data_IF_387976142225
#
_entry.id   IF_387976142225
#
_cell.length_a   1.000
_cell.length_b   1.000
_cell.length_c   1.000
_cell.angle_alpha   90.00
_cell.angle_beta   90.00
_cell.angle_gamma   90.00
#
_symmetry.space_group_name_H-M   'P 1'
#
loop_
_entity.id
_entity.type
_entity.pdbx_description
1 polymer ?
#
# COMPACT_ATOMS: atom_id res chain seq x y z
N UNK A 1 -10.20 -34.71 -4.60
CA UNK A 1 -9.52 -33.64 -5.38
C UNK A 1 -9.87 -32.37 -4.38
N UNK A 2 -9.07 -31.94 -4.10
CA UNK A 2 -9.50 -30.62 -3.24
C UNK A 2 -9.18 -29.86 -4.11
N UNK A 3 -10.60 -28.66 -4.36
CA UNK A 3 -10.32 -27.39 -5.28
C UNK A 3 -9.31 -26.82 -3.92
N UNK A 4 -8.35 -26.46 -4.37
CA UNK A 4 -7.38 -25.56 -3.63
C UNK A 4 -7.50 -24.04 -3.26
N UNK A 5 -8.01 -23.92 -2.27
CA UNK A 5 -8.55 -22.80 -1.78
C UNK A 5 -7.41 -21.67 -2.60
N UNK A 6 -8.55 -20.79 -2.72
CA UNK A 6 -7.69 -19.94 -3.64
C UNK A 6 -7.36 -18.27 -2.41
N UNK A 7 -6.47 -17.58 -2.67
CA UNK A 7 -5.82 -16.87 -1.91
C UNK A 7 -7.27 -16.25 -1.44
N UNK A 8 -7.80 -15.95 -0.34
CA UNK A 8 -8.62 -14.62 0.05
C UNK A 8 -8.21 -13.32 0.53
N UNK A 9 -9.32 -12.35 0.19
CA UNK A 9 -9.16 -11.33 0.51
C UNK A 9 -10.01 -10.55 1.26
N UNK A 10 -9.30 -10.09 3.25
CA UNK A 10 -10.57 -9.41 3.68
C UNK A 10 -10.41 -8.02 3.59
N UNK A 11 -11.72 -7.26 3.96
CA UNK A 11 -11.53 -5.90 3.81
C UNK A 11 -12.51 -5.64 5.16
N UNK A 12 -12.25 -4.40 5.77
CA UNK A 12 -12.76 -3.89 7.09
C UNK A 12 -13.99 -3.16 6.30
N UNK A 13 -14.69 -3.33 8.27
CA UNK A 13 -16.23 -3.45 7.92
C UNK A 13 -16.66 -1.73 7.22
N UNK A 14 -15.37 -0.55 6.95
CA UNK A 14 -15.61 0.69 6.93
C UNK A 14 -15.79 0.58 5.23
N UNK A 15 -14.73 -0.19 4.43
CA UNK A 15 -14.71 -0.25 3.13
C UNK A 15 -16.26 -1.24 2.57
N UNK A 16 -16.90 -2.28 3.53
CA UNK A 16 -18.15 -2.66 3.30
C UNK A 16 -18.94 -1.60 2.98
N UNK A 17 -19.09 -0.24 4.19
CA UNK A 17 -19.97 0.61 3.91
C UNK A 17 -19.55 1.57 3.09
N UNK A 18 -18.40 1.82 2.33
CA UNK A 18 -17.99 2.85 1.52
C UNK A 18 -18.12 2.72 0.40
N UNK A 19 -18.51 0.72 0.26
CA UNK A 19 -18.99 0.50 -1.44
C UNK A 19 -20.26 0.31 -1.57
N UNK A 20 -21.18 0.17 -0.31
CA UNK A 20 -22.43 0.01 -0.31
C UNK A 20 -22.67 1.49 -0.64
N UNK A 21 -21.63 2.82 -0.41
CA UNK A 21 -22.62 4.04 -1.25
C UNK A 21 -22.65 4.07 -2.02
N UNK A 22 -21.29 3.62 -2.85
CA UNK A 22 -21.00 3.91 -4.21
C UNK A 22 -21.47 3.25 -5.19
N UNK A 23 -21.91 2.06 -4.65
CA UNK A 23 -22.88 1.08 -5.51
C UNK A 23 -25.02 1.71 -5.91
N UNK A 24 -24.85 2.70 -5.43
CA UNK A 24 -25.96 4.05 -5.22
C UNK A 24 -25.80 4.22 -7.13
N UNK A 25 -24.54 4.47 -7.80
CA UNK A 25 -24.15 5.32 -8.35
C UNK A 25 -24.51 4.25 -10.00
N UNK A 26 -25.20 5.36 -10.77
CA UNK A 26 -25.05 4.68 -12.02
C UNK A 26 -23.52 4.60 -13.43
N UNK A 27 -22.90 5.56 -12.64
CA UNK A 27 -21.44 5.34 -13.47
C UNK A 27 -20.25 4.79 -13.03
N UNK A 28 -19.64 4.98 -14.09
CA UNK A 28 -18.32 4.04 -13.95
C UNK A 28 -17.36 4.50 -12.69
N UNK A 29 -16.84 3.90 -11.98
CA UNK A 29 -16.00 4.37 -10.85
C UNK A 29 -14.62 3.85 -10.78
N UNK A 30 -13.98 4.12 -10.75
CA UNK A 30 -12.63 3.87 -9.92
C UNK A 30 -12.07 4.08 -9.24
N UNK A 31 -11.41 3.62 -8.17
CA UNK A 31 -10.55 4.01 -7.35
C UNK A 31 -9.33 3.27 -7.01
N UNK A 32 -8.60 3.44 -5.77
CA UNK A 32 -7.36 2.44 -5.05
C UNK A 32 -7.97 1.75 -3.71
N UNK A 33 -7.13 0.88 -3.67
CA UNK A 33 -7.10 -0.11 -2.28
C UNK A 33 -5.96 0.20 -1.40
N UNK A 34 -6.30 0.38 -0.24
CA UNK A 34 -5.00 0.42 0.83
C UNK A 34 -4.97 -0.86 2.04
N UNK A 35 -3.85 -1.13 2.00
CA UNK A 35 -3.80 -2.30 3.07
C UNK A 35 -2.64 -2.51 3.36
N UNK A 36 -2.33 -4.39 3.66
CA UNK A 36 -1.09 -4.77 3.88
C UNK A 36 -1.54 -6.19 3.93
N UNK A 37 -0.90 -6.77 3.44
CA UNK A 37 -0.81 -8.24 2.90
C UNK A 37 -2.21 -8.84 2.26
N UNK A 38 -3.09 -9.89 3.09
CA UNK A 38 -4.59 -10.08 2.35
C UNK A 38 -5.51 -9.32 2.87
N UNK A 39 -5.20 -8.12 3.54
CA UNK A 39 -5.50 -7.27 4.26
C UNK A 39 -6.46 -5.79 3.74
N UNK A 40 -7.59 -5.57 3.13
CA UNK A 40 -7.58 -4.14 3.06
C UNK A 40 -8.11 -3.15 4.04
N UNK A 41 -7.62 -2.07 4.51
CA UNK A 41 -8.14 -1.38 5.60
C UNK A 41 -9.11 0.17 4.87
N UNK A 42 -8.72 0.37 3.68
CA UNK A 42 -9.24 1.66 3.05
C UNK A 42 -9.15 1.32 1.99
N UNK A 43 -10.06 2.35 1.31
CA UNK A 43 -10.57 2.46 -0.61
C UNK A 43 -10.90 3.43 -0.68
N UNK A 44 -10.51 4.61 -1.94
CA UNK A 44 -10.40 5.57 -1.96
C UNK A 44 -10.80 5.43 -4.03
N UNK A 45 -12.00 6.89 -4.04
CA UNK A 45 -12.45 6.70 -5.33
C UNK A 45 -11.35 7.98 -6.01
N UNK A 46 -11.08 7.03 -7.39
CA UNK A 46 -10.30 8.69 -8.43
C UNK A 46 -11.07 9.48 -8.34
N UNK A 47 -10.55 10.62 -7.97
CA UNK A 47 -11.44 12.46 -8.23
C UNK A 47 -11.76 12.08 -9.57
N UNK A 48 -13.00 12.76 -10.21
CA UNK A 48 -13.28 13.03 -11.32
C UNK A 48 -12.55 14.05 -11.83
N UNK A 49 -11.92 13.79 -13.01
CA UNK A 49 -11.50 15.36 -14.04
C UNK A 49 -13.08 16.13 -14.29
N UNK A 50 -12.62 17.29 -13.92
CA UNK A 50 -14.04 18.07 -14.25
C UNK A 50 -14.59 18.26 -15.78
N UNK A 51 -13.51 17.64 -16.67
CA UNK A 51 -13.87 17.91 -18.20
C UNK A 51 -14.00 16.07 -18.66
N UNK A 52 -14.06 15.16 -17.54
CA UNK A 52 -15.09 14.07 -17.89
C UNK A 52 -15.77 13.51 -16.69
N UNK A 53 -16.99 14.43 -16.93
CA UNK A 53 -18.17 13.88 -15.54
C UNK A 53 -18.74 12.60 -15.36
N UNK A 54 -18.50 12.05 -16.67
CA UNK A 54 -18.96 10.74 -16.94
C UNK A 54 -18.23 9.20 -16.46
N UNK A 55 -16.95 9.90 -15.96
CA UNK A 55 -15.82 8.70 -14.89
C UNK A 55 -15.43 7.35 -16.00
N UNK A 56 -15.56 7.44 -17.13
CA UNK A 56 -15.24 6.30 -18.40
C UNK A 56 -13.21 6.59 -18.20
N UNK A 57 -12.94 5.29 -17.87
CA UNK A 57 -11.26 5.14 -18.09
C UNK A 57 -10.82 5.59 -19.61
N UNK A 58 -10.15 6.56 -19.98
CA UNK A 58 -10.15 7.21 -20.95
C UNK A 58 -8.62 6.33 -21.07
N UNK A 59 -7.77 6.33 -22.24
CA UNK A 59 -5.92 5.98 -22.00
C UNK A 59 -5.36 7.79 -21.51
N UNK A 60 -5.95 8.90 -21.62
CA UNK A 60 -5.72 9.90 -20.62
C UNK A 60 -5.96 10.57 -19.71
N UNK A 61 -6.83 9.14 -18.72
CA UNK A 61 -7.02 9.46 -17.36
C UNK A 61 -5.75 8.78 -16.61
N UNK A 62 -4.73 7.80 -17.60
CA UNK A 62 -3.93 7.24 -16.81
C UNK A 62 -3.00 8.13 -15.78
N UNK A 63 -2.70 9.55 -16.19
CA UNK A 63 -1.73 9.91 -15.02
C UNK A 63 -2.46 10.58 -13.85
N UNK A 64 -3.74 10.30 -13.86
CA UNK A 64 -4.88 11.11 -13.31
C UNK A 64 -4.25 10.23 -11.89
N UNK A 65 -4.80 8.94 -12.36
CA UNK A 65 -4.80 7.33 -11.49
C UNK A 65 -3.23 7.43 -10.31
N UNK A 66 -2.41 7.85 -11.86
CA UNK A 66 -1.12 7.93 -11.30
C UNK A 66 -0.79 8.36 -9.82
N UNK A 67 -0.95 9.92 -10.03
CA UNK A 67 -0.52 11.14 -9.65
C UNK A 67 -1.89 10.56 -8.14
N UNK A 68 -3.06 10.17 -8.56
CA UNK A 68 -3.89 10.16 -6.93
C UNK A 68 -3.30 8.94 -6.30
N UNK A 69 -2.35 7.94 -6.84
CA UNK A 69 -1.80 6.65 -5.96
C UNK A 69 -0.69 7.38 -5.38
N UNK A 70 0.33 8.33 -6.38
CA UNK A 70 1.51 8.70 -5.73
C UNK A 70 1.19 9.16 -4.18
N UNK A 71 -0.42 10.52 -3.88
CA UNK A 71 -0.79 11.03 -3.19
C UNK A 71 -0.93 10.04 -2.33
N UNK A 72 -1.86 9.28 -2.36
CA UNK A 72 -2.92 8.19 -1.60
C UNK A 72 -1.90 7.46 -0.41
N UNK A 73 -0.56 7.09 -1.60
CA UNK A 73 0.79 6.21 -1.23
C UNK A 73 1.29 7.38 0.24
N UNK A 74 1.31 8.34 -0.07
CA UNK A 74 2.10 9.21 1.19
C UNK A 74 1.39 9.76 1.83
N UNK A 75 0.00 9.47 2.05
CA UNK A 75 -0.47 9.66 3.38
C UNK A 75 -1.29 8.93 4.13
N UNK A 76 -1.04 7.46 3.74
CA UNK A 76 -0.84 6.55 4.35
C UNK A 76 0.24 6.14 5.79
N UNK A 77 -0.28 5.92 6.74
CA UNK A 77 0.72 5.44 7.64
C UNK A 77 1.48 4.04 7.67
N UNK A 78 2.83 4.36 8.24
CA UNK A 78 4.08 3.18 8.20
C UNK A 78 3.14 2.01 7.95
N UNK A 79 4.03 0.72 7.12
CA UNK A 79 3.12 -0.41 7.10
C UNK A 79 1.72 -0.18 6.03
N UNK A 80 1.22 0.34 5.78
CA UNK A 80 0.41 0.24 4.63
C UNK A 80 1.04 0.69 3.30
N UNK A 81 0.46 0.11 1.94
CA UNK A 81 0.35 1.22 0.96
C UNK A 81 -0.90 0.46 0.12
N UNK A 82 -0.55 1.05 -0.68
CA UNK A 82 -1.60 1.27 -2.08
C UNK A 82 -1.36 -0.89 -2.41
N UNK A 83 -1.95 -1.14 -2.41
CA UNK A 83 -1.82 -2.74 -2.63
C UNK A 83 -3.27 -3.31 -3.97
N UNK A 84 -3.89 -2.53 -4.76
CA UNK A 84 -4.72 -3.03 -5.72
C UNK A 84 -5.73 -1.74 -5.91
N UNK A 85 -6.68 -2.34 -6.64
CA UNK A 85 -7.65 -1.01 -7.53
C UNK A 85 -8.77 -1.73 -7.72
N UNK A 86 -10.07 -0.80 -7.68
CA UNK A 86 -11.37 -1.32 -7.57
C UNK A 86 -11.80 -0.60 -8.72
N UNK A 87 -13.19 -1.01 -9.17
CA UNK A 87 -14.22 -0.80 -10.47
C UNK A 87 -15.03 -0.91 -9.51
N UNK A 88 -15.94 0.23 -10.31
CA UNK A 88 -17.50 -0.21 -9.99
C UNK A 88 -18.24 0.36 -11.47
N UNK A 89 -19.08 -0.51 -12.02
CA UNK A 89 -19.59 -0.71 -13.24
C UNK A 89 -21.02 -1.15 -13.08
N UNK A 90 -21.73 -1.08 -14.15
CA UNK A 90 -22.97 -1.89 -14.31
C UNK A 90 -22.74 -3.20 -15.55
N UNK A 91 -22.05 -2.60 -16.70
CA UNK A 91 -21.46 -3.91 -17.53
C UNK A 91 -20.51 -4.79 -16.68
N UNK A 92 -20.47 -5.95 -17.13
CA UNK A 92 -19.73 -7.37 -16.61
C UNK A 92 -18.37 -6.67 -17.06
N UNK A 93 -16.97 -7.62 -16.56
CA UNK A 93 -15.56 -7.06 -16.70
C UNK A 93 -15.38 -7.94 -17.97
N UNK A 94 -14.90 -6.74 -19.21
CA UNK A 94 -14.28 -7.76 -20.53
C UNK A 94 -13.19 -8.25 -20.52
N UNK A 95 -12.55 -9.13 -21.06
CA UNK A 95 -11.01 -9.03 -21.18
C UNK A 95 -10.30 -7.87 -21.52
N UNK A 96 -10.74 -7.05 -22.21
CA UNK A 96 -10.11 -6.03 -22.66
C UNK A 96 -9.86 -4.93 -21.15
N UNK A 97 -11.28 -4.63 -20.82
CA UNK A 97 -11.20 -3.59 -19.74
C UNK A 97 -10.59 -4.90 -18.19
N UNK A 98 -10.27 -5.58 -18.01
CA UNK A 98 -9.42 -6.44 -17.17
C UNK A 98 -7.83 -6.38 -17.73
N UNK A 99 -7.42 -6.82 -18.86
CA UNK A 99 -6.10 -5.84 -19.46
C UNK A 99 -5.83 -4.61 -19.25
N UNK A 100 -6.73 -4.14 -19.28
CA UNK A 100 -6.45 -2.08 -18.82
C UNK A 100 -5.74 -1.73 -17.10
N UNK A 101 -6.76 -2.43 -16.67
CA UNK A 101 -7.06 -2.40 -15.22
C UNK A 101 -5.54 -3.31 -14.69
N UNK A 102 -4.77 -4.48 -15.23
CA UNK A 102 -3.43 -4.54 -15.37
C UNK A 102 -2.16 -4.07 -15.60
N UNK A 103 -2.61 -3.39 -16.12
CA UNK A 103 -1.73 -2.15 -17.22
C UNK A 103 -1.18 -1.39 -16.14
N UNK A 104 -2.60 -0.16 -16.02
CA UNK A 104 -2.97 0.59 -15.16
C UNK A 104 -2.28 0.29 -13.37
N UNK A 105 -2.57 -1.04 -12.49
CA UNK A 105 -2.27 -1.55 -11.90
C UNK A 105 -0.52 -1.38 -11.86
N UNK A 106 0.01 -1.72 -13.13
CA UNK A 106 1.99 -1.99 -13.15
C UNK A 106 2.32 -0.59 -13.06
N UNK A 107 1.59 0.33 -14.14
CA UNK A 107 1.99 2.01 -13.83
C UNK A 107 1.70 2.43 -12.38
N UNK A 108 0.95 2.46 -12.02
CA UNK A 108 0.95 2.34 -10.35
C UNK A 108 1.76 1.87 -9.56
N UNK A 109 2.10 0.81 -9.40
CA UNK A 109 3.34 0.38 -8.63
C UNK A 109 4.58 1.29 -8.85
N UNK A 110 4.76 1.20 -10.59
CA UNK A 110 6.16 1.42 -10.50
C UNK A 110 6.22 3.31 -10.19
N UNK A 111 5.10 3.78 -10.79
CA UNK A 111 5.14 5.59 -9.72
C UNK A 111 5.57 5.26 -7.99
N UNK A 112 4.77 4.33 -7.40
CA UNK A 112 4.71 4.19 -6.25
C UNK A 112 5.85 3.70 -5.37
N UNK A 113 6.33 3.20 -6.67
CA UNK A 113 8.13 2.29 -5.75
C UNK A 113 9.25 3.07 -5.70
N UNK A 114 9.05 4.15 -6.65
CA UNK A 114 10.08 5.14 -7.18
C UNK A 114 11.24 5.46 -6.08
N UNK A 115 10.38 5.79 -5.22
CA UNK A 115 10.75 6.74 -4.29
C UNK A 115 10.48 5.70 -2.87
N UNK A 116 10.44 4.79 -3.01
CA UNK A 116 10.61 4.13 -1.78
C UNK A 116 11.94 3.73 -1.14
N UNK A 117 11.67 3.99 0.56
CA UNK A 117 13.36 3.95 1.00
C UNK A 117 13.52 2.96 1.64
N UNK A 118 12.32 1.66 1.80
CA UNK A 118 12.23 0.38 2.09
C UNK A 118 11.47 -0.84 1.64
N UNK A 119 12.00 -1.81 0.73
CA UNK A 119 10.86 -2.96 0.60
C UNK A 119 10.19 -2.88 1.93
N UNK A 120 9.16 -3.20 1.69
CA UNK A 120 7.99 -4.32 2.63
C UNK A 120 8.53 -5.34 2.93
N UNK A 121 8.14 -5.86 3.80
CA UNK A 121 9.03 -7.66 4.26
C UNK A 121 8.65 -8.50 3.31
N UNK A 122 9.59 -9.75 3.64
CA UNK A 122 9.39 -10.82 2.82
C UNK A 122 7.97 -11.36 2.28
N UNK A 123 6.68 -10.88 2.84
CA UNK A 123 5.74 -11.41 2.76
C UNK A 123 5.18 -10.52 1.77
N UNK A 124 5.58 -9.32 1.44
CA UNK A 124 5.00 -8.18 0.33
C UNK A 124 5.44 -9.07 -0.97
N UNK A 125 4.24 -9.88 -1.18
CA UNK A 125 4.02 -10.78 -2.32
C UNK A 125 3.98 -9.59 -3.33
N UNK A 126 4.36 -9.82 -4.78
CA UNK A 126 4.22 -8.46 -5.84
C UNK A 126 2.49 -8.70 -6.61
N UNK A 127 2.01 -9.28 -5.49
CA UNK A 127 0.33 -9.44 -5.92
C UNK A 127 -0.56 -7.98 -5.45
N UNK A 128 -1.28 -8.04 -6.58
CA UNK A 128 -1.82 -6.54 -6.10
C UNK A 128 -3.00 -7.05 -6.52
N UNK A 129 -3.90 -6.75 -5.82
CA UNK A 129 -5.68 -6.88 -5.45
C UNK A 129 -6.14 -5.79 -6.74
N UNK A 130 -7.10 -6.79 -7.83
CA UNK A 130 -8.16 -6.19 -8.78
C UNK A 130 -9.35 -6.81 -8.16
N UNK A 131 -10.43 -5.28 -7.80
CA UNK A 131 -11.82 -5.60 -7.60
C UNK A 131 -12.59 -4.67 -8.87
N UNK A 132 -13.93 -6.36 -8.91
CA UNK A 132 -14.95 -5.23 -9.77
C UNK A 132 -16.20 -5.43 -9.17
N UNK A 133 -16.95 -4.49 -8.83
CA UNK A 133 -18.06 -4.30 -8.32
C UNK A 133 -19.28 -3.96 -9.68
N UNK A 134 -19.90 -5.66 -9.78
CA UNK A 134 -21.34 -4.92 -10.99
C UNK A 134 -22.09 -4.19 -10.25
N UNK A 135 -22.39 -3.13 -10.62
CA UNK A 135 -23.36 -2.23 -9.72
C UNK A 135 -25.25 -2.69 -10.10
N UNK A 136 -25.58 -2.93 -11.21
CA UNK A 136 -26.73 -3.51 -11.70
C UNK A 136 -26.89 -5.38 -10.66
N UNK A 137 -25.80 -6.19 -10.38
CA UNK A 137 -26.27 -7.22 -9.71
C UNK A 137 -25.59 -7.27 -8.06
N UNK A 138 -24.65 -6.60 -7.57
CA UNK A 138 -24.15 -6.41 -6.74
C UNK A 138 -23.15 -7.27 -7.08
N UNK A 139 -22.39 -8.33 -7.63
CA UNK A 139 -21.66 -9.52 -7.71
C UNK A 139 -20.55 -8.60 -7.35
N UNK A 140 -20.13 -9.24 -6.31
CA UNK A 140 -18.05 -9.00 -6.25
C UNK A 140 -17.23 -9.84 -7.02
N UNK A 141 -16.05 -9.17 -8.04
CA UNK A 141 -15.18 -10.36 -8.52
C UNK A 141 -14.09 -9.35 -7.79
N UNK A 142 -13.02 -10.57 -7.47
CA UNK A 142 -11.63 -10.34 -7.27
C UNK A 142 -11.13 -11.03 -7.82
N UNK A 143 -9.68 -10.52 -8.18
CA UNK A 143 -8.61 -11.06 -8.99
C UNK A 143 -7.25 -10.26 -7.90
N UNK A 144 -6.20 -11.50 -8.68
CA UNK A 144 -4.65 -11.50 -8.14
C UNK A 144 -4.13 -11.68 -8.90
N UNK A 145 -3.40 -10.21 -9.00
CA UNK A 145 -2.01 -10.32 -10.22
C UNK A 145 -0.61 -10.03 -9.29
N UNK A 146 0.15 -10.85 -10.22
CA UNK A 146 1.63 -10.54 -9.89
C UNK A 146 2.19 -9.50 -10.37
N UNK A 147 2.62 -8.60 -10.36
CA UNK A 147 3.32 -7.81 -11.01
C UNK A 147 4.57 -7.48 -12.19
N UNK A 148 5.30 -8.71 -11.39
CA UNK A 148 6.49 -9.15 -11.48
C UNK A 148 6.18 -9.87 -12.83
N UNK A 149 5.36 -10.80 -13.03
CA UNK A 149 4.63 -11.37 -13.41
C UNK A 149 3.54 -11.33 -14.54
N UNK A 150 3.30 -9.83 -15.48
CA UNK A 150 1.91 -9.35 -15.69
C UNK A 150 1.66 -10.39 -17.15
N UNK A 151 2.27 -11.38 -17.80
CA UNK A 151 1.72 -11.90 -18.67
C UNK A 151 1.21 -13.40 -18.13
N UNK A 152 1.16 -13.37 -17.17
CA UNK A 152 0.72 -14.37 -16.59
C UNK A 152 -1.14 -13.97 -15.93
N UNK A 153 -1.64 -14.81 -16.44
CA UNK A 153 -3.06 -14.83 -15.69
C UNK A 153 -3.12 -14.50 -14.70
N UNK A 154 -4.45 -13.39 -13.85
CA UNK A 154 -4.80 -13.38 -12.54
C UNK A 154 -4.94 -14.31 -12.07
N UNK A 155 -4.89 -14.91 -10.48
CA UNK A 155 -5.58 -15.80 -9.82
C UNK A 155 -7.01 -15.46 -9.35
N UNK A 156 -8.10 -15.91 -9.89
CA UNK A 156 -9.35 -15.56 -9.02
C UNK A 156 -9.42 -15.64 -7.31
N UNK A 157 -9.58 -14.41 -6.40
CA UNK A 157 -9.56 -14.78 -4.85
C UNK A 157 -10.88 -14.80 -4.70
N UNK A 158 -11.32 -14.97 -3.22
CA UNK A 158 -12.67 -14.66 -2.42
C UNK A 158 -11.98 -12.87 -2.10
N UNK A 159 -13.44 -12.49 -1.93
CA UNK A 159 -13.45 -11.56 -1.17
C UNK A 159 -14.70 -11.50 0.03
N UNK A 160 -14.14 -11.24 0.91
CA UNK A 160 -14.54 -11.42 2.47
C UNK A 160 -14.90 -10.19 3.46
N UNK A 161 -15.76 -9.47 4.18
CA UNK A 161 -15.50 -8.51 4.74
C UNK A 161 -15.39 -8.91 6.53
N UNK A 162 -14.83 -8.14 7.49
CA UNK A 162 -14.45 -8.64 8.31
C UNK A 162 -15.57 -8.17 8.98
N UNK A 163 -16.63 -9.39 9.67
CA UNK A 163 -17.70 -9.07 10.19
C UNK A 163 -17.84 -8.39 12.02
N UNK A 164 -16.92 -8.42 12.24
CA UNK A 164 -16.61 -9.26 14.22
C UNK A 164 -15.82 -8.12 14.43
N UNK A 165 -15.13 -7.29 14.24
CA UNK A 165 -14.74 -6.27 14.67
C UNK A 165 -14.50 -5.37 13.80
N UNK A 166 -14.77 -3.90 13.99
CA UNK A 166 -14.07 -2.36 13.18
C UNK A 166 -12.87 -2.95 14.17
N UNK A 167 -11.88 -3.29 12.69
CA UNK A 167 -10.57 -3.82 13.15
C UNK A 167 -9.86 -2.74 14.00
N UNK A 168 -9.85 -2.87 15.05
CA UNK A 168 -8.67 -2.33 15.90
C UNK A 168 -7.33 -2.99 15.53
N UNK A 169 -7.09 -2.11 15.05
CA UNK A 169 -5.59 -2.29 14.23
C UNK A 169 -4.67 -1.70 15.33
N UNK A 170 -3.77 -3.24 15.73
CA UNK A 170 -2.81 -2.39 17.11
C UNK A 170 -1.65 -1.72 15.80
N UNK A 171 -1.72 0.07 16.37
CA UNK A 171 -0.56 0.61 15.66
C UNK A 171 0.60 0.29 16.52
N UNK A 172 1.63 0.17 16.07
CA UNK A 172 3.18 0.56 16.19
C UNK A 172 3.25 1.67 16.17
N UNK A 173 3.75 2.42 17.40
CA UNK A 173 4.43 3.49 17.43
C UNK A 173 5.80 3.56 17.86
N UNK A 174 6.77 3.67 16.76
CA UNK A 174 8.24 3.72 16.92
C UNK A 174 8.88 5.16 16.69
N UNK A 175 9.02 6.39 18.03
CA UNK A 175 9.33 7.79 17.72
C UNK A 175 11.30 7.47 16.87
N UNK A 176 11.75 7.83 15.89
CA UNK A 176 12.59 8.04 15.64
C UNK A 176 13.46 9.10 15.34
N UNK A 177 14.47 9.26 16.15
CA UNK A 177 15.52 10.89 15.51
C UNK A 177 16.40 10.45 14.31
N UNK A 178 15.86 11.43 13.39
CA UNK A 178 16.85 10.87 12.38
C UNK A 178 18.20 12.24 12.34
N UNK A 179 19.39 12.13 12.52
CA UNK A 179 20.59 13.27 11.97
C UNK A 179 21.35 12.46 11.56
N UNK A 180 21.27 12.72 10.26
CA UNK A 180 21.61 12.29 8.71
C UNK A 180 22.74 13.42 8.36
N UNK A 181 23.54 13.43 8.54
CA UNK A 181 25.02 13.85 7.44
C UNK A 181 25.19 12.65 6.20
N UNK A 182 25.38 13.98 5.17
CA UNK A 182 25.87 13.31 4.05
C UNK A 182 26.30 14.17 2.81
N UNK A 183 27.93 13.71 2.42
CA UNK A 183 28.03 14.39 1.30
C UNK A 183 27.99 14.88 0.46
N UNK A 184 27.60 16.22 0.41
CA UNK A 184 27.32 16.85 -1.34
C UNK A 184 28.30 17.19 -1.83
N UNK A 185 28.36 16.70 -3.26
CA UNK A 185 29.64 16.56 -4.64
C UNK A 185 28.69 18.04 -5.52
N UNK A 186 27.83 17.68 -5.60
CA UNK A 186 27.33 18.50 -6.85
C UNK A 186 25.95 19.27 -6.01
N UNK A 187 26.81 20.81 -6.45
CA UNK A 187 25.73 21.91 -5.28
C UNK A 187 24.99 22.15 -6.15
N UNK A 188 23.98 21.17 -7.24
CA UNK A 188 23.21 22.16 -8.47
C UNK A 188 21.97 21.14 -7.75
N UNK A 189 20.39 21.90 -7.56
CA UNK A 189 19.29 21.22 -7.37
C UNK A 189 19.19 19.36 -7.44
N UNK A 190 19.50 18.93 -8.56
CA UNK A 190 19.76 17.40 -8.53
C UNK A 190 20.72 16.51 -7.67
N UNK A 191 21.85 17.67 -7.62
CA UNK A 191 22.93 17.04 -7.27
C UNK A 191 22.47 16.81 -5.33
N UNK A 192 22.00 17.93 -4.74
CA UNK A 192 20.98 17.98 -3.47
C UNK A 192 20.52 16.86 -3.51
N UNK A 193 19.45 16.47 -4.03
CA UNK A 193 18.17 15.93 -3.97
C UNK A 193 18.79 14.13 -4.57
N UNK A 194 19.85 14.19 -5.31
CA UNK A 194 20.42 12.92 -5.36
C UNK A 194 21.53 12.34 -3.81
N UNK A 195 22.22 13.63 -3.35
CA UNK A 195 23.06 13.05 -2.36
C UNK A 195 21.81 12.80 -0.93
N UNK A 196 20.78 13.35 -0.95
CA UNK A 196 19.54 13.41 0.07
C UNK A 196 19.25 12.10 -0.23
N UNK A 197 18.61 11.70 -0.87
CA UNK A 197 18.01 10.31 -1.40
C UNK A 197 19.03 9.11 -1.26
N UNK A 198 20.74 9.00 -1.87
CA UNK A 198 21.49 8.82 -1.29
C UNK A 198 21.75 8.34 0.29
N UNK A 199 21.39 9.15 1.16
CA UNK A 199 21.95 9.44 2.43
C UNK A 199 20.71 8.99 2.57
N UNK A 200 19.12 8.92 2.84
CA UNK A 200 18.25 8.21 3.44
C UNK A 200 18.11 7.19 2.84
N UNK A 201 18.26 6.47 1.48
CA UNK A 201 18.52 4.74 1.43
C UNK A 201 19.99 4.00 2.39
N UNK A 202 20.86 5.25 2.69
CA UNK A 202 21.43 4.34 3.26
C UNK A 202 21.70 4.25 4.94
N UNK A 203 20.60 5.45 5.13
CA UNK A 203 19.86 5.01 6.28
C UNK A 203 19.07 3.89 6.56
N UNK A 204 18.02 3.70 6.00
CA UNK A 204 16.93 2.95 5.92
C UNK A 204 17.48 1.57 5.89
N UNK A 205 18.47 1.49 4.75
CA UNK A 205 19.12 0.24 4.63
C UNK A 205 19.76 -0.61 5.98
N UNK A 206 20.40 0.16 6.91
CA UNK A 206 20.87 0.03 8.29
C UNK A 206 19.48 -0.26 9.03
N UNK A 207 18.33 0.70 9.13
CA UNK A 207 16.71 0.07 9.49
C UNK A 207 16.64 -1.04 9.67
N UNK A 208 16.52 -1.32 8.24
CA UNK A 208 16.40 -2.53 7.56
C UNK A 208 16.98 -4.20 7.95
N UNK A 209 18.30 -4.02 8.57
CA UNK A 209 18.91 -4.51 8.77
C UNK A 209 19.14 -4.69 10.54
N UNK A 210 18.41 -3.52 11.23
CA UNK A 210 18.62 -3.31 12.57
C UNK A 210 17.18 -4.27 12.97
N UNK A 211 17.37 -5.26 14.34
CA UNK A 211 16.26 -5.71 15.29
C UNK A 211 15.75 -5.19 15.84
N UNK A 212 14.10 -5.40 15.29
CA UNK A 212 13.03 -4.37 16.05
C UNK A 212 12.60 -5.16 17.74
N UNK A 213 12.28 -4.50 18.48
CA UNK A 213 12.34 -5.22 19.81
C UNK A 213 10.77 -4.42 20.33
N UNK A 214 9.88 -5.70 20.58
CA UNK A 214 8.33 -5.48 21.19
C UNK A 214 9.43 -5.44 22.91
N UNK A 215 8.81 -4.09 23.36
CA UNK A 215 8.93 -4.57 24.92
C UNK A 215 10.21 -4.88 25.42
N UNK A 216 11.24 -4.42 24.34
CA UNK A 216 12.82 -4.80 25.01
C UNK A 216 12.88 -6.37 24.65
N UNK A 217 12.03 -7.37 24.21
CA UNK A 217 11.99 -8.64 23.71
C UNK A 217 12.32 -8.91 22.30
N UNK A 218 13.34 -9.47 21.33
CA UNK A 218 13.62 -9.86 20.79
C UNK A 218 11.92 -11.17 20.43
N UNK A 219 10.92 -10.72 19.23
CA UNK A 219 9.68 -11.86 19.41
C UNK A 219 9.84 -12.17 18.16
N UNK A 220 9.67 -13.49 17.61
CA UNK A 220 9.74 -14.41 16.71
C UNK A 220 8.74 -13.95 15.62
N UNK A 221 9.22 -14.05 14.43
CA UNK A 221 8.32 -13.10 13.52
C UNK A 221 6.85 -13.45 13.24
N UNK A 222 6.13 -14.38 13.93
CA UNK A 222 4.90 -15.01 13.72
C UNK A 222 4.42 -15.14 15.44
N UNK A 223 4.59 -13.91 16.23
CA UNK A 223 4.34 -14.16 17.74
C UNK A 223 2.75 -13.43 17.33
N UNK A 224 1.52 -14.14 18.13
CA UNK A 224 0.52 -13.64 18.16
C UNK A 224 0.85 -12.10 19.06
N UNK A 225 0.00 -10.98 18.81
CA UNK A 225 0.17 -10.31 19.28
C UNK A 225 -1.32 -10.31 19.58
N UNK A 226 -1.20 -10.46 21.38
CA UNK A 226 -2.56 -10.51 22.20
C UNK A 226 -3.01 -8.64 21.68
N UNK A 227 -4.65 -8.98 21.20
CA UNK A 227 -5.63 -7.29 21.16
C UNK A 227 -4.97 -6.62 22.59
N UNK A 228 -4.45 -5.43 22.03
CA UNK A 228 -4.03 -5.01 23.48
C UNK A 228 -5.42 -4.00 24.56
N UNK A 229 -5.51 -4.60 25.40
CA UNK A 229 -6.47 -3.94 26.05
C UNK A 229 -5.96 -2.52 26.63
N UNK A 230 -6.30 -2.06 25.75
CA UNK A 230 -6.05 -0.26 25.98
C UNK A 230 -4.92 0.39 26.53
N UNK A 231 -3.63 -0.75 25.87
CA UNK A 231 -2.37 -0.40 26.94
C UNK A 231 -1.85 0.38 25.49
N UNK A 232 -0.89 1.42 24.88
CA UNK A 232 -0.53 1.63 23.77
C UNK A 232 0.94 0.93 23.76
N UNK A 233 1.06 0.36 22.43
CA UNK A 233 2.38 -0.50 22.16
C UNK A 233 3.36 0.67 22.02
N UNK A 234 4.57 0.81 22.93
CA UNK A 234 5.57 1.55 22.51
C UNK A 234 6.54 0.62 22.67
N UNK A 235 7.13 1.29 20.82
CA UNK A 235 8.33 0.82 19.97
C UNK A 235 9.73 1.82 20.37
N UNK A 236 10.75 0.74 20.76
CA UNK A 236 11.78 1.55 21.15
C UNK A 236 12.85 0.78 20.26
N UNK A 237 13.49 1.13 19.34
CA UNK A 237 14.37 0.96 18.14
C UNK A 237 15.65 1.43 19.08
N UNK A 238 16.78 1.14 19.31
CA UNK A 238 17.62 1.67 19.95
C UNK A 238 18.82 1.53 19.26
N UNK A 239 19.16 2.46 18.36
CA UNK A 239 20.54 2.77 17.73
C UNK A 239 21.34 3.29 18.97
N UNK A 240 22.48 2.73 19.84
CA UNK A 240 23.80 3.64 20.16
C UNK A 240 24.21 3.56 19.15
N UNK A 241 24.02 4.93 18.44
CA UNK A 241 25.48 6.32 18.12
C UNK A 241 26.43 6.42 19.44
N UNK A 242 27.29 5.59 19.73
CA UNK A 242 28.16 6.49 21.00
C UNK A 242 28.70 7.23 19.99
N UNK A 243 27.80 8.90 20.33
CA UNK A 243 29.41 10.35 19.91
C UNK A 243 30.61 9.38 20.92
N UNK A 244 31.54 9.19 20.34
CA UNK A 244 32.95 9.88 20.56
C UNK A 244 33.02 10.99 19.80
N UNK A 245 32.85 12.32 20.92
CA UNK A 245 33.41 13.74 20.43
C UNK A 245 35.13 13.50 20.53
N UNK A 246 35.60 13.37 19.73
CA UNK A 246 37.14 13.96 19.61
C UNK A 246 36.94 15.42 19.65
N UNK A 247 37.40 15.50 21.09
CA UNK A 247 37.42 17.36 21.05
C UNK A 247 38.60 18.40 19.75
N UNK A 248 37.85 19.65 19.39
CA UNK A 248 38.73 20.24 18.70
C UNK A 248 39.30 21.31 19.91
N UNK A 249 40.57 20.86 20.28
CA UNK A 249 41.43 21.92 21.02
C UNK A 249 42.99 21.72 21.27
N UNK A 250 43.92 22.86 20.43
CA UNK A 250 44.78 22.76 20.19
C UNK A 250 45.56 22.16 19.13
#
# INVERSE_FOLDING_TARGET
>A
MGKGMGKGITADAAVEKYFANLKASTSYILGLLVGQGEFVVHAAMTPLKEDNPDGLMNEDDKDYILDHAEHLNRMVPGGLSVMGMFVVSPSHQTKESHMKMRRTMAAVENRVSEDRLWGFSEEDTNDRVMLHICSNTNKVTCWIMNIKEPSKSSKSATWSYLQWMTAFWPVAVCPMDIDLMFPIKDKTRHGLMQAMKDGMMRWAKKTEASVCLLNNKNLPAKTNLNPPTKASLVWCATEYCNVVADDPCE
#
